data_IF_083055833943
#
_entry.id   IF_083055833943
#
_cell.length_a   1.000
_cell.length_b   1.000
_cell.length_c   1.000
_cell.angle_alpha   90.00
_cell.angle_beta   90.00
_cell.angle_gamma   90.00
#
_symmetry.space_group_name_H-M   'P 1'
#
loop_
_entity.id
_entity.type
_entity.pdbx_description
1 polymer ?
#
# COMPACT_ATOMS: atom_id res chain seq x y z
N UNK A 1 13.90 5.73 36.15
CA UNK A 1 15.07 5.92 35.74
C UNK A 1 15.26 5.94 34.47
N UNK A 2 14.79 5.01 33.83
CA UNK A 2 14.97 4.05 32.23
C UNK A 2 13.73 5.44 31.64
N UNK A 3 13.08 5.97 32.19
CA UNK A 3 12.50 7.02 30.98
C UNK A 3 13.38 8.14 31.21
N UNK A 4 13.95 9.31 32.02
CA UNK A 4 14.49 10.02 31.87
C UNK A 4 16.11 9.64 30.58
N UNK A 5 16.73 8.39 30.79
CA UNK A 5 17.59 8.50 29.78
C UNK A 5 17.27 8.22 28.13
N UNK A 6 16.27 7.59 28.41
CA UNK A 6 15.29 7.40 27.33
C UNK A 6 14.85 8.92 26.29
N UNK A 7 14.06 9.51 27.36
CA UNK A 7 14.02 10.96 26.68
C UNK A 7 15.09 11.98 26.52
N UNK A 8 16.43 12.18 26.71
CA UNK A 8 17.87 12.27 27.10
C UNK A 8 18.63 11.73 26.02
N UNK A 9 18.29 10.65 25.86
CA UNK A 9 19.27 10.09 24.33
C UNK A 9 18.05 10.15 23.18
N UNK A 10 17.15 10.69 22.84
CA UNK A 10 15.52 11.13 22.10
C UNK A 10 16.20 12.39 21.27
N UNK A 11 16.59 13.36 22.89
CA UNK A 11 17.16 14.70 22.29
C UNK A 11 18.42 15.00 21.66
N UNK A 12 19.47 14.06 22.24
CA UNK A 12 20.85 13.78 21.68
C UNK A 12 20.31 13.24 19.89
N UNK A 13 19.54 12.33 19.68
CA UNK A 13 19.58 12.24 18.40
C UNK A 13 18.79 13.19 17.48
N UNK A 14 18.05 14.19 17.81
CA UNK A 14 17.39 15.30 17.19
C UNK A 14 18.23 16.37 17.31
N UNK A 15 18.95 16.50 17.99
CA UNK A 15 20.21 17.96 17.90
C UNK A 15 20.86 17.24 16.98
N UNK A 16 21.77 16.21 17.16
CA UNK A 16 22.47 15.59 15.99
C UNK A 16 21.77 16.27 14.47
N UNK A 17 20.68 14.91 14.54
CA UNK A 17 19.61 15.75 13.10
C UNK A 17 20.09 16.89 12.67
N UNK A 18 19.70 18.01 13.69
CA UNK A 18 19.70 19.16 13.10
C UNK A 18 21.33 20.25 13.14
N UNK A 19 21.78 19.41 13.73
CA UNK A 19 23.19 19.60 13.50
C UNK A 19 23.85 18.81 11.74
N UNK A 20 23.07 18.19 11.61
CA UNK A 20 23.56 17.74 10.47
C UNK A 20 22.97 17.90 9.19
N UNK A 21 21.71 19.29 9.21
CA UNK A 21 20.99 19.94 8.38
C UNK A 21 21.70 20.95 8.15
N UNK A 22 21.68 21.28 6.70
CA UNK A 22 22.10 23.10 6.28
C UNK A 22 21.66 23.36 4.85
N UNK A 23 21.68 24.47 4.45
CA UNK A 23 21.24 24.94 2.87
C UNK A 23 22.49 24.30 2.03
N UNK A 24 22.03 23.88 1.03
CA UNK A 24 22.75 23.22 -0.11
C UNK A 24 23.72 24.00 -0.47
N UNK A 25 24.89 23.44 -0.85
CA UNK A 25 26.05 24.19 -0.76
C UNK A 25 27.16 24.62 0.72
N UNK A 26 26.39 24.12 1.53
CA UNK A 26 27.24 24.80 3.28
C UNK A 26 27.77 23.42 3.41
N UNK A 27 28.96 23.32 4.44
CA UNK A 27 29.55 22.21 4.68
C UNK A 27 29.14 21.86 6.18
N UNK A 28 29.53 20.64 6.57
CA UNK A 28 29.22 20.45 8.24
C UNK A 28 30.73 18.90 8.28
N UNK A 29 31.29 19.62 9.38
CA UNK A 29 32.45 18.17 9.73
C UNK A 29 31.78 16.96 10.56
N UNK A 30 31.54 15.78 9.94
CA UNK A 30 31.57 15.26 10.87
C UNK A 30 32.44 13.75 11.51
N UNK A 31 32.78 14.00 12.96
CA UNK A 31 33.48 12.99 13.50
C UNK A 31 33.10 11.64 13.96
N UNK A 32 33.33 10.59 13.60
CA UNK A 32 32.45 8.88 14.10
C UNK A 32 33.65 8.21 14.48
N UNK A 33 33.53 7.23 15.11
CA UNK A 33 34.11 5.74 15.22
C UNK A 33 33.61 5.12 14.41
N UNK A 34 34.87 4.66 13.37
CA UNK A 34 34.93 3.03 12.98
C UNK A 34 34.21 1.90 13.82
N UNK A 35 34.12 0.71 12.73
CA UNK A 35 34.25 -0.81 13.71
C UNK A 35 35.31 -0.98 14.62
N UNK A 36 36.51 -0.65 14.35
CA UNK A 36 37.64 -0.64 15.11
C UNK A 36 37.70 0.66 16.60
N UNK A 37 36.85 1.08 16.16
CA UNK A 37 36.94 2.17 17.51
C UNK A 37 37.86 3.15 17.13
N UNK A 38 38.52 3.40 15.88
CA UNK A 38 39.41 4.47 15.62
C UNK A 38 38.24 5.70 15.05
N UNK A 39 39.09 6.83 15.41
CA UNK A 39 37.80 8.07 15.19
C UNK A 39 38.51 8.46 13.73
N UNK A 40 37.54 8.77 12.60
CA UNK A 40 37.31 9.40 11.57
C UNK A 40 36.66 10.80 11.61
N UNK A 41 37.05 11.45 10.62
CA UNK A 41 36.71 13.11 10.29
C UNK A 41 36.82 13.10 9.17
N UNK A 42 35.09 13.64 8.12
CA UNK A 42 35.04 13.95 6.93
C UNK A 42 34.53 15.60 7.36
N UNK A 43 34.56 16.12 6.30
CA UNK A 43 34.19 17.38 5.77
C UNK A 43 32.75 17.00 4.46
N UNK A 44 31.49 17.04 4.65
CA UNK A 44 30.44 16.55 4.33
C UNK A 44 29.70 18.09 3.70
N UNK A 45 29.43 18.17 1.95
CA UNK A 45 29.08 19.25 1.95
C UNK A 45 27.37 18.94 1.67
N UNK A 46 26.57 19.79 1.88
CA UNK A 46 24.87 19.90 1.77
C UNK A 46 24.76 19.98 0.49
N UNK A 47 23.60 18.95 -0.30
CA UNK A 47 23.25 18.72 -1.43
C UNK A 47 21.86 18.92 -1.26
N UNK A 48 20.65 19.38 -2.42
CA UNK A 48 19.41 18.90 -2.31
C UNK A 48 19.17 17.58 -3.29
N UNK A 49 18.12 16.98 -1.97
CA UNK A 49 18.00 15.30 -1.88
C UNK A 49 16.19 15.58 -2.14
N UNK A 50 16.26 15.16 -3.36
CA UNK A 50 14.76 14.11 -3.18
C UNK A 50 14.76 13.05 -2.53
N UNK A 51 14.05 12.66 -1.82
CA UNK A 51 14.15 11.19 -0.92
C UNK A 51 13.13 10.87 -2.05
N UNK A 52 13.34 9.24 -2.57
CA UNK A 52 12.52 8.45 -3.15
C UNK A 52 11.81 7.67 -1.97
N UNK A 53 10.67 7.34 -2.20
CA UNK A 53 9.89 6.86 -1.31
C UNK A 53 9.57 5.20 -2.09
N UNK A 54 9.85 5.27 -3.06
CA UNK A 54 9.21 3.68 -3.92
C UNK A 54 10.70 3.38 -4.41
N UNK A 55 11.40 1.98 -4.12
CA UNK A 55 12.63 1.62 -5.11
C UNK A 55 11.86 0.12 -5.78
N UNK A 56 12.35 0.20 -7.14
CA UNK A 56 11.70 -1.35 -7.92
C UNK A 56 13.19 -1.79 -8.50
N UNK A 57 12.68 -3.36 -8.62
CA UNK A 57 13.43 -3.92 -10.04
C UNK A 57 12.83 -5.34 -10.25
N UNK A 58 13.09 -6.06 -11.29
CA UNK A 58 12.62 -6.85 -12.00
C UNK A 58 13.77 -8.15 -11.36
N UNK A 59 13.02 -8.80 -10.22
CA UNK A 59 13.44 -10.39 -10.01
C UNK A 59 13.23 -11.51 -10.93
N UNK A 60 14.26 -12.05 -11.94
CA UNK A 60 13.38 -13.25 -12.73
C UNK A 60 12.03 -12.06 -13.74
N UNK A 61 11.06 -13.29 -12.92
CA UNK A 61 9.68 -12.41 -14.03
C UNK A 61 8.79 -11.81 -12.56
N UNK A 62 9.31 -11.54 -11.69
CA UNK A 62 8.52 -11.02 -10.22
C UNK A 62 8.82 -9.23 -10.17
N UNK A 63 8.24 -8.56 -10.38
CA UNK A 63 8.36 -6.92 -9.99
C UNK A 63 8.37 -6.66 -8.44
N UNK A 64 9.57 -6.50 -8.20
CA UNK A 64 9.61 -6.05 -6.76
C UNK A 64 9.70 -4.51 -6.32
N UNK A 65 9.50 -4.22 -5.11
CA UNK A 65 8.68 -2.95 -5.22
C UNK A 65 8.91 -2.68 -3.83
N UNK A 66 9.61 -2.07 -3.29
CA UNK A 66 10.08 -1.81 -1.99
C UNK A 66 9.22 -0.34 -1.50
N UNK A 67 8.42 -0.12 -0.95
CA UNK A 67 7.87 1.18 0.01
C UNK A 67 8.17 1.35 1.20
N UNK A 68 9.15 2.82 1.38
CA UNK A 68 9.43 2.96 2.47
C UNK A 68 8.63 3.62 3.56
N UNK A 69 7.89 4.91 2.74
CA UNK A 69 6.51 5.27 3.51
C UNK A 69 5.37 5.40 2.40
N UNK A 70 4.35 6.09 2.99
CA UNK A 70 3.26 6.77 2.33
C UNK A 70 3.60 8.57 2.42
N UNK A 71 4.09 9.00 1.60
CA UNK A 71 3.82 10.74 1.38
C UNK A 71 3.43 11.08 -0.01
N UNK A 72 3.35 12.05 -0.24
CA UNK A 72 3.17 13.12 -1.70
C UNK A 72 3.45 12.51 -2.80
N UNK A 73 4.64 11.97 -2.95
CA UNK A 73 5.39 11.77 -4.33
C UNK A 73 5.15 9.79 -4.37
N UNK A 74 4.59 9.12 -3.33
CA UNK A 74 4.48 7.76 -3.13
C UNK A 74 3.22 7.49 -4.67
N UNK A 75 2.42 7.97 -4.42
CA UNK A 75 1.58 7.68 -5.75
C UNK A 75 2.41 7.64 -6.79
N UNK A 76 3.02 8.48 -7.13
CA UNK A 76 3.26 8.69 -9.06
C UNK A 76 4.51 7.88 -9.05
N UNK A 77 5.74 7.75 -8.17
CA UNK A 77 6.37 6.86 -8.07
C UNK A 77 6.11 5.34 -8.03
N UNK A 78 5.18 4.40 -7.54
CA UNK A 78 4.80 3.92 -7.41
C UNK A 78 3.96 3.16 -8.80
N UNK A 79 3.04 4.32 -9.48
CA UNK A 79 2.62 4.44 -10.53
C UNK A 79 3.88 4.04 -11.27
N UNK A 80 4.84 4.86 -11.83
CA UNK A 80 5.53 4.94 -12.42
C UNK A 80 6.36 3.47 -12.73
N UNK A 81 6.62 3.03 -11.56
CA UNK A 81 7.61 1.30 -11.31
C UNK A 81 6.15 0.56 -11.72
N UNK A 82 4.94 0.47 -11.23
CA UNK A 82 3.77 -0.48 -12.19
C UNK A 82 4.37 -0.72 -14.03
N UNK A 83 4.08 0.81 -13.88
CA UNK A 83 4.02 0.92 -15.61
C UNK A 83 5.66 0.32 -16.00
N UNK A 84 6.74 0.21 -15.62
CA UNK A 84 7.79 0.08 -15.74
C UNK A 84 8.07 -1.79 -15.41
N UNK A 85 7.99 -1.93 -14.49
CA UNK A 85 7.08 -3.54 -14.12
C UNK A 85 6.56 -4.47 -15.26
N UNK A 86 5.56 -3.76 -15.73
CA UNK A 86 4.86 -4.63 -16.35
C UNK A 86 5.20 -4.72 -17.65
N UNK A 87 5.45 -3.58 -18.10
CA UNK A 87 6.65 -3.47 -19.64
C UNK A 87 7.67 -4.37 -20.16
N UNK A 88 8.46 -4.31 -18.63
CA UNK A 88 9.44 -5.22 -18.66
C UNK A 88 9.00 -6.94 -18.36
N UNK A 89 7.57 -7.43 -18.34
CA UNK A 89 7.13 -8.32 -18.06
C UNK A 89 6.88 -9.49 -17.01
N UNK A 90 7.12 -8.62 -16.30
CA UNK A 90 6.60 -8.81 -14.54
C UNK A 90 5.54 -9.52 -15.10
N UNK A 91 5.10 -11.04 -14.30
CA UNK A 91 3.91 -12.07 -14.27
C UNK A 91 3.61 -11.90 -12.91
N UNK A 92 4.22 -11.29 -11.88
CA UNK A 92 3.54 -10.71 -10.62
C UNK A 92 4.24 -10.20 -10.23
N UNK A 93 3.83 -9.37 -8.75
CA UNK A 93 4.48 -8.47 -7.87
C UNK A 93 4.66 -8.73 -6.58
N UNK A 94 5.82 -8.37 -5.72
CA UNK A 94 6.12 -8.51 -4.79
C UNK A 94 6.00 -6.75 -3.92
N UNK A 95 5.17 -6.40 -2.65
CA UNK A 95 5.30 -5.10 -2.03
C UNK A 95 6.33 -5.40 -1.05
N UNK A 96 7.37 -4.93 -0.90
CA UNK A 96 7.86 -5.13 0.43
C UNK A 96 7.41 -3.70 1.11
N UNK A 97 6.89 -3.74 2.41
CA UNK A 97 6.53 -3.30 3.17
C UNK A 97 6.87 -3.14 4.76
N UNK A 98 8.24 -4.15 4.75
CA UNK A 98 9.33 -3.91 6.18
C UNK A 98 9.54 -2.87 6.50
N UNK A 99 9.98 -2.17 7.23
CA UNK A 99 10.34 -1.23 8.48
C UNK A 99 9.01 0.26 7.77
N UNK A 100 8.25 -0.18 7.12
CA UNK A 100 7.13 0.98 6.68
C UNK A 100 6.23 0.99 7.78
N UNK A 101 6.46 2.47 8.48
CA UNK A 101 5.87 2.69 9.53
C UNK A 101 4.59 3.66 9.23
N UNK A 102 4.06 3.77 7.41
CA UNK A 102 2.91 3.88 7.25
C UNK A 102 3.25 5.65 6.46
N UNK A 103 2.36 6.44 7.03
CA UNK A 103 2.73 7.80 6.56
C UNK A 103 1.09 8.59 6.16
N UNK A 104 0.78 9.25 4.99
CA UNK A 104 0.00 9.93 4.74
C UNK A 104 -1.40 9.20 4.35
N UNK A 105 -2.42 9.00 4.85
CA UNK A 105 -3.46 8.12 4.79
C UNK A 105 -3.65 7.89 3.51
N UNK A 106 -4.29 9.60 2.62
CA UNK A 106 -5.03 9.67 1.68
C UNK A 106 -3.84 9.64 0.80
N UNK A 107 -2.14 9.43 0.67
CA UNK A 107 -1.46 8.91 -0.55
C UNK A 107 -1.43 7.51 -0.11
N UNK A 108 -1.85 6.33 0.85
CA UNK A 108 -1.62 5.05 0.80
C UNK A 108 -3.13 5.27 -0.26
N UNK A 109 -4.13 5.51 0.45
CA UNK A 109 -5.42 5.21 -0.28
C UNK A 109 -5.07 5.41 -2.31
N UNK A 110 -4.39 6.60 -2.41
CA UNK A 110 -4.35 6.78 -3.50
C UNK A 110 -2.98 5.88 -4.59
N UNK A 111 -2.19 5.45 -3.94
CA UNK A 111 -1.11 4.15 -4.16
C UNK A 111 -2.16 2.78 -4.01
N UNK A 112 -3.53 2.80 -3.46
CA UNK A 112 -4.10 1.21 -3.11
C UNK A 112 -4.80 1.46 -4.79
N UNK A 113 -5.27 2.64 -5.24
CA UNK A 113 -6.00 3.17 -6.32
C UNK A 113 -5.91 2.66 -7.31
N UNK A 114 -4.55 2.55 -7.36
CA UNK A 114 -3.76 2.43 -8.42
C UNK A 114 -3.64 0.67 -9.01
N UNK A 115 -3.90 -0.05 -8.17
CA UNK A 115 -3.83 -1.75 -7.65
C UNK A 115 -5.52 -2.14 -8.00
N UNK A 116 -5.97 -1.73 -6.92
CA UNK A 116 -7.09 -2.73 -6.58
C UNK A 116 -8.37 -2.51 -7.18
N UNK A 117 -9.15 -3.25 -7.62
CA UNK A 117 -10.54 -3.30 -7.86
C UNK A 117 -11.33 -2.22 -7.29
N UNK A 118 -12.48 -1.66 -7.99
CA UNK A 118 -13.82 -0.73 -7.61
C UNK A 118 -14.01 -1.55 -6.08
N UNK A 119 -14.10 -0.03 -4.93
CA UNK A 119 -14.24 -0.67 -3.69
C UNK A 119 -14.09 0.25 -3.12
N UNK A 120 -15.16 0.13 -1.61
CA UNK A 120 -14.57 0.63 -0.58
C UNK A 120 -12.82 0.19 0.04
N UNK A 121 -12.36 0.99 0.40
CA UNK A 121 -10.69 1.09 0.65
C UNK A 121 -10.53 0.79 2.39
N UNK A 122 -11.45 2.13 2.50
CA UNK A 122 -11.19 2.46 4.27
C UNK A 122 -12.73 2.99 4.69
N UNK A 123 -12.97 3.05 6.16
CA UNK A 123 -13.79 3.44 6.95
C UNK A 123 -12.76 4.42 7.89
N UNK A 124 -13.27 5.68 8.28
CA UNK A 124 -13.12 6.36 9.85
C UNK A 124 -14.21 5.20 10.71
N UNK A 125 -13.86 5.13 11.60
CA UNK A 125 -15.10 4.94 13.11
C UNK A 125 -14.79 5.59 14.21
N UNK A 126 -15.83 6.42 14.45
CA UNK A 126 -15.97 6.83 15.58
C UNK A 126 -16.22 6.35 16.94
N UNK A 127 -15.83 6.86 18.30
CA UNK A 127 -16.38 6.29 19.34
C UNK A 127 -17.62 6.02 19.42
N UNK A 128 -18.47 6.17 18.49
CA UNK A 128 -19.81 5.87 19.18
C UNK A 128 -20.38 4.61 18.14
N UNK A 129 -19.16 4.11 17.05
CA UNK A 129 -19.70 3.16 16.34
C UNK A 129 -19.50 3.46 15.07
N UNK A 130 -19.81 5.06 14.55
CA UNK A 130 -21.05 5.65 13.34
C UNK A 130 -19.27 5.74 12.37
N UNK A 131 -19.55 5.03 11.18
CA UNK A 131 -18.18 4.62 10.19
C UNK A 131 -18.41 5.82 8.90
N UNK A 132 -17.48 6.38 8.21
CA UNK A 132 -17.44 7.22 7.55
C UNK A 132 -16.29 7.04 6.43
N UNK A 133 -16.92 6.81 5.49
CA UNK A 133 -15.66 6.17 4.37
C UNK A 133 -14.62 7.34 3.86
N UNK A 134 -13.54 6.80 3.84
CA UNK A 134 -12.28 7.69 3.81
C UNK A 134 -11.69 7.24 3.22
N UNK A 135 -11.72 6.58 2.36
CA UNK A 135 -11.13 5.77 1.03
C UNK A 135 -11.99 5.11 0.06
N UNK A 136 -11.76 5.09 -1.20
CA UNK A 136 -12.40 4.24 -2.25
C UNK A 136 -11.49 3.53 -3.30
N UNK A 137 -11.36 2.89 -4.02
CA UNK A 137 -11.11 2.81 -5.35
C UNK A 137 -11.97 2.59 -6.69
N UNK A 138 -11.85 3.13 -7.52
CA UNK A 138 -12.37 3.39 -9.04
C UNK A 138 -12.58 2.14 -9.76
N UNK A 139 -11.06 1.27 -9.62
CA UNK A 139 -10.26 0.24 -10.78
C UNK A 139 -10.02 0.91 -12.47
N UNK A 140 -10.00 2.37 -12.39
CA UNK A 140 -8.88 2.82 -13.83
C UNK A 140 -7.90 1.96 -13.76
N UNK A 141 -7.12 1.67 -13.13
CA UNK A 141 -5.88 1.29 -13.16
C UNK A 141 -5.62 -0.10 -12.71
N UNK A 142 -6.53 -0.82 -12.13
CA UNK A 142 -7.24 -2.36 -11.51
C UNK A 142 -5.55 -2.48 -12.03
N UNK A 143 -4.54 -3.53 -11.56
CA UNK A 143 -3.72 -4.70 -11.57
C UNK A 143 -4.00 -6.03 -11.35
N UNK A 144 -4.27 -6.81 -12.50
CA UNK A 144 -5.12 -8.42 -12.63
C UNK A 144 -3.61 -8.97 -11.93
N UNK A 145 -2.03 -8.66 -11.71
CA UNK A 145 -1.14 -9.58 -11.55
C UNK A 145 -1.21 -10.04 -10.18
N UNK A 146 -1.03 -11.47 -9.96
CA UNK A 146 -0.91 -12.13 -8.65
C UNK A 146 0.27 -11.01 -7.57
N UNK A 147 -0.09 -10.72 -6.50
CA UNK A 147 0.26 -10.39 -5.76
C UNK A 147 0.75 -10.94 -4.22
N UNK A 148 1.74 -10.07 -3.92
CA UNK A 148 2.60 -10.82 -2.20
C UNK A 148 2.81 -9.21 -1.63
N UNK A 149 2.48 -9.35 -0.44
CA UNK A 149 3.22 -8.08 0.53
C UNK A 149 4.15 -8.72 1.78
N UNK A 150 5.42 -8.28 1.99
CA UNK A 150 6.42 -9.00 2.31
C UNK A 150 6.02 -7.94 3.67
N UNK A 151 5.88 -8.22 4.78
CA UNK A 151 5.85 -7.70 5.69
C UNK A 151 6.57 -7.37 7.26
N UNK A 152 6.16 -6.59 8.40
CA UNK A 152 7.07 -7.71 9.56
C UNK A 152 6.55 -6.11 10.59
N UNK A 153 6.85 -6.78 12.21
CA UNK A 153 6.39 -6.08 13.09
C UNK A 153 6.91 -4.55 13.15
N UNK A 154 7.46 -3.67 12.59
CA UNK A 154 7.60 -2.51 12.00
C UNK A 154 6.46 -1.74 11.32
N UNK A 155 5.55 -2.85 10.15
CA UNK A 155 4.61 -2.21 9.34
C UNK A 155 3.56 -1.82 9.67
N UNK A 156 3.42 -0.71 9.34
CA UNK A 156 2.40 -0.03 10.48
C UNK A 156 1.14 0.91 10.09
N UNK A 157 0.19 0.99 10.70
CA UNK A 157 -0.81 2.22 9.67
C UNK A 157 -1.06 1.99 8.74
N UNK A 158 -1.23 3.17 7.93
CA UNK A 158 -1.03 2.94 6.57
C UNK A 158 -0.58 1.91 5.84
N UNK A 159 0.18 1.45 6.34
CA UNK A 159 1.08 0.12 5.54
C UNK A 159 0.03 -0.83 5.82
N UNK A 160 -0.07 -1.24 7.24
CA UNK A 160 -0.76 -2.36 7.37
C UNK A 160 -2.53 -2.02 6.24
N UNK A 161 -3.14 -0.98 6.52
CA UNK A 161 -4.57 -0.66 5.77
C UNK A 161 -3.73 -0.90 3.75
N UNK A 162 -2.79 -0.63 3.41
CA UNK A 162 -2.01 -1.01 1.88
C UNK A 162 -2.25 -2.52 1.95
N UNK A 163 -1.54 -3.33 2.91
CA UNK A 163 -1.47 -4.88 2.61
C UNK A 163 -2.82 -5.69 3.33
N UNK A 164 -3.55 -5.26 4.13
CA UNK A 164 -4.90 -5.58 4.29
C UNK A 164 -6.26 -5.68 3.00
N UNK A 165 -6.00 -4.39 2.34
CA UNK A 165 -6.64 -4.10 1.22
C UNK A 165 -6.30 -4.83 0.21
N UNK A 166 -5.18 -5.20 -0.07
CA UNK A 166 -4.98 -6.13 -1.59
C UNK A 166 -4.73 -7.58 -0.73
N UNK A 167 -4.77 -8.24 0.18
CA UNK A 167 -5.21 -8.75 0.27
C UNK A 167 -6.79 -9.24 0.38
N UNK A 168 -7.21 -8.62 1.08
CA UNK A 168 -8.75 -8.70 1.08
C UNK A 168 -9.74 -8.56 -0.89
N UNK A 169 -9.39 -7.29 -1.55
CA UNK A 169 -9.53 -7.11 -2.98
C UNK A 169 -8.81 -7.79 -4.22
N UNK A 170 -7.55 -8.05 -3.79
CA UNK A 170 -6.64 -8.45 -4.94
C UNK A 170 -6.34 -10.15 -4.56
N UNK A 171 -6.48 -10.29 -3.36
CA UNK A 171 -6.21 -11.83 -3.01
C UNK A 171 -4.76 -12.24 -2.83
N UNK A 172 -3.96 -10.60 -2.66
CA UNK A 172 -2.50 -11.21 -2.09
C UNK A 172 -2.02 -11.25 -0.59
N UNK A 173 -1.36 -12.70 -0.64
CA UNK A 173 -0.88 -13.06 -0.01
C UNK A 173 0.04 -12.14 0.87
N UNK A 174 0.46 -12.72 2.21
CA UNK A 174 1.26 -11.46 3.17
C UNK A 174 2.62 -12.66 3.84
N UNK A 175 3.58 -12.14 3.30
CA UNK A 175 4.99 -13.29 3.72
C UNK A 175 5.87 -12.41 5.04
N UNK A 176 6.24 -13.07 5.83
CA UNK A 176 7.22 -12.44 6.74
C UNK A 176 6.39 -12.21 7.83
N UNK A 177 6.43 -11.55 9.06
CA UNK A 177 6.02 -11.38 10.67
C UNK A 177 4.63 -10.82 10.57
N UNK A 178 3.93 -10.79 11.73
CA UNK A 178 2.62 -9.99 12.15
C UNK A 178 3.25 -8.55 12.43
N UNK A 179 2.30 -7.86 11.78
CA UNK A 179 2.24 -6.46 11.84
C UNK A 179 2.13 -5.65 13.31
N UNK A 180 2.24 -4.25 13.02
CA UNK A 180 2.49 -3.79 14.58
C UNK A 180 1.40 -3.59 15.17
N UNK A 181 -0.02 -3.32 14.29
CA UNK A 181 -1.53 -2.99 14.94
C UNK A 181 -1.60 -1.92 15.18
N UNK A 182 -1.39 -0.37 14.63
CA UNK A 182 -1.83 0.25 14.84
C UNK A 182 -2.90 0.79 13.89
N UNK A 183 -4.12 0.44 14.52
CA UNK A 183 -5.53 0.59 13.48
C UNK A 183 -6.03 1.97 14.14
N UNK A 184 -5.57 3.02 14.45
CA UNK A 184 -6.24 4.47 14.65
C UNK A 184 -5.61 5.76 13.88
N UNK A 185 -6.29 6.20 13.92
CA UNK A 185 -6.23 7.75 13.22
C UNK A 185 -6.39 8.87 14.29
N UNK A 186 -5.51 9.64 13.66
CA UNK A 186 -4.85 10.82 14.85
C UNK A 186 -5.60 12.48 13.82
N UNK A 187 -6.30 13.28 14.98
CA UNK A 187 -6.13 14.41 14.61
C UNK A 187 -4.78 15.19 13.82
N UNK A 188 -5.27 16.20 13.25
CA UNK A 188 -4.02 17.06 12.93
C UNK A 188 -3.50 17.98 14.45
N UNK A 189 -2.50 18.46 13.95
CA UNK A 189 -2.25 19.36 15.16
C UNK A 189 -2.83 20.31 15.58
N UNK A 190 -3.46 20.65 16.90
CA UNK A 190 -4.22 21.42 17.23
C UNK A 190 -3.59 22.56 18.16
N UNK A 191 -2.68 24.14 17.51
CA UNK A 191 -2.42 24.88 17.87
C UNK A 191 -2.57 25.37 19.26
N UNK A 192 -1.89 25.21 20.30
CA UNK A 192 -2.87 25.94 21.47
C UNK A 192 -2.13 27.44 21.97
N UNK A 193 -2.17 28.50 22.19
CA UNK A 193 -2.32 29.85 22.76
C UNK A 193 -0.92 29.67 23.23
N UNK A 194 -0.08 29.27 23.92
CA UNK A 194 1.26 29.15 23.88
C UNK A 194 2.30 28.52 22.79
N UNK A 195 1.76 28.10 22.04
CA UNK A 195 2.69 27.54 20.41
C UNK A 195 3.01 25.95 20.62
N UNK A 196 2.41 25.41 21.59
CA UNK A 196 2.42 24.14 21.58
C UNK A 196 1.36 23.67 20.82
N UNK A 197 1.45 22.22 20.69
CA UNK A 197 0.27 21.62 19.62
C UNK A 197 -0.38 20.45 20.40
N UNK A 198 -1.56 20.05 20.29
CA UNK A 198 -2.28 18.46 20.77
C UNK A 198 -2.47 17.83 19.50
N UNK A 199 -1.92 16.56 19.46
CA UNK A 199 -2.61 15.76 18.25
C UNK A 199 -3.02 14.80 19.12
N UNK A 200 -4.77 13.77 18.68
CA UNK A 200 -5.32 13.00 19.54
C UNK A 200 -5.89 12.19 18.72
N UNK A 201 -6.08 10.81 18.94
CA UNK A 201 -6.91 10.09 18.53
C UNK A 201 -8.51 10.22 18.57
N UNK A 202 -8.66 10.36 17.03
CA UNK A 202 -10.01 10.44 16.55
C UNK A 202 -11.31 9.74 16.03
N UNK A 203 -10.61 8.36 15.71
CA UNK A 203 -11.16 7.55 15.25
C UNK A 203 -10.34 6.21 15.02
N UNK A 204 -10.99 4.75 14.96
CA UNK A 204 -10.52 3.96 14.17
C UNK A 204 -9.92 3.52 12.91
N UNK A 205 -9.36 3.11 12.00
CA UNK A 205 -9.02 2.87 10.91
C UNK A 205 -9.50 1.21 10.57
N UNK A 206 -10.33 1.26 9.85
CA UNK A 206 -11.38 0.28 9.87
C UNK A 206 -11.34 0.31 8.55
N UNK A 207 -10.78 -1.14 8.16
CA UNK A 207 -10.74 -1.97 5.81
C UNK A 207 -11.81 -1.83 5.21
N UNK A 208 -12.36 -1.52 4.32
CA UNK A 208 -13.55 -1.91 4.05
C UNK A 208 -14.21 -2.97 3.41
N UNK A 209 -13.71 -4.63 3.96
CA UNK A 209 -14.13 -5.11 4.16
C UNK A 209 -14.74 -5.24 6.10
N UNK A 210 -14.28 -4.52 6.22
CA UNK A 210 -15.35 -4.44 7.58
C UNK A 210 -14.19 -4.43 9.08
N UNK A 211 -13.31 -5.28 8.52
CA UNK A 211 -11.75 -5.90 9.34
C UNK A 211 -11.11 -4.50 10.25
N UNK A 212 -10.63 -4.77 11.42
CA UNK A 212 -9.67 -3.73 12.17
C UNK A 212 -8.55 -4.65 12.77
N UNK A 213 -7.53 -3.99 12.26
CA UNK A 213 -5.96 -4.46 12.86
C UNK A 213 -5.40 -3.56 14.01
N UNK A 214 -6.29 -2.95 14.20
CA UNK A 214 -6.15 -2.10 16.00
C UNK A 214 -5.92 -2.98 16.99
N UNK A 215 -4.38 -2.84 17.51
CA UNK A 215 -4.30 -3.78 18.59
C UNK A 215 -3.75 -5.47 18.45
N UNK A 216 -4.27 -5.59 17.24
CA UNK A 216 -3.83 -7.22 17.21
C UNK A 216 -2.57 -7.33 15.83
N UNK A 217 -2.47 -6.21 14.93
CA UNK A 217 -1.51 -6.50 13.79
C UNK A 217 -2.37 -7.39 12.38
N UNK A 218 -1.60 -7.32 11.56
CA UNK A 218 -1.80 -9.01 10.43
C UNK A 218 -1.05 -9.77 10.44
N UNK A 219 -1.91 -11.17 10.80
CA UNK A 219 -1.30 -11.86 10.66
C UNK A 219 -1.06 -12.62 9.16
N UNK A 220 0.18 -13.43 9.23
CA UNK A 220 0.84 -13.83 7.24
C UNK A 220 0.42 -14.74 7.16
N UNK A 221 0.26 -15.11 5.90
CA UNK A 221 0.03 -16.35 5.22
C UNK A 221 1.28 -17.39 5.68
N UNK A 222 2.67 -16.63 4.97
CA UNK A 222 3.39 -17.46 5.35
C UNK A 222 4.37 -16.78 6.10
N UNK A 223 4.71 -17.18 7.02
CA UNK A 223 5.96 -17.26 7.84
C UNK A 223 7.25 -17.00 7.56
N UNK A 224 7.89 -15.99 8.10
CA UNK A 224 9.43 -16.05 7.61
C UNK A 224 10.14 -15.20 8.66
N UNK A 225 10.26 -14.95 9.89
CA UNK A 225 11.10 -14.97 10.76
C UNK A 225 12.58 -14.69 9.99
N UNK A 226 12.81 -13.35 10.90
CA UNK A 226 14.79 -13.79 10.49
C UNK A 226 15.66 -14.65 11.08
N UNK A 227 16.41 -15.31 11.19
CA UNK A 227 17.25 -16.01 12.22
C UNK A 227 17.92 -14.77 12.77
N UNK A 228 18.97 -14.83 14.31
CA UNK A 228 20.16 -13.96 14.76
C UNK A 228 21.01 -13.54 13.71
N UNK A 229 21.28 -14.73 13.20
CA UNK A 229 22.47 -14.49 12.11
C UNK A 229 22.00 -13.17 10.88
N UNK A 230 21.07 -13.80 10.32
CA UNK A 230 19.82 -12.86 9.16
C UNK A 230 19.89 -11.60 9.40
N UNK A 231 19.53 -11.79 11.13
CA UNK A 231 19.10 -10.20 11.85
C UNK A 231 20.03 -9.38 11.65
N UNK A 232 21.66 -9.98 11.76
CA UNK A 232 22.39 -9.18 12.15
C UNK A 232 23.09 -8.78 11.06
N UNK A 233 23.26 -9.33 9.50
CA UNK A 233 23.28 -8.98 8.63
C UNK A 233 22.74 -8.34 7.55
N UNK A 234 21.64 -7.88 8.44
CA UNK A 234 20.49 -7.29 7.39
C UNK A 234 20.58 -6.24 6.16
N UNK A 235 21.26 -5.39 7.03
CA UNK A 235 21.93 -4.02 5.92
C UNK A 235 23.47 -5.00 4.94
N UNK A 236 23.50 -5.61 4.75
CA UNK A 236 24.69 -6.25 3.73
C UNK A 236 23.92 -6.92 2.73
N UNK A 237 22.30 -7.31 2.73
CA UNK A 237 21.29 -7.91 1.61
C UNK A 237 20.96 -6.98 0.77
N UNK A 238 21.17 -7.85 -0.52
CA UNK A 238 20.55 -7.29 -1.64
C UNK A 238 19.16 -7.60 -1.75
N UNK A 239 18.12 -6.92 -2.35
CA UNK A 239 17.17 -7.79 -3.31
C UNK A 239 17.31 -9.23 -3.50
N UNK A 240 18.64 -9.45 -4.22
CA UNK A 240 18.36 -10.89 -4.80
C UNK A 240 18.86 -11.66 -3.79
N UNK A 241 19.61 -11.67 -2.55
CA UNK A 241 20.30 -12.47 -1.54
C UNK A 241 19.28 -12.23 -0.12
N UNK A 242 18.60 -11.65 -0.31
CA UNK A 242 17.67 -11.25 0.99
C UNK A 242 16.68 -12.46 1.22
N UNK A 243 16.67 -13.02 2.21
CA UNK A 243 15.93 -14.72 2.58
C UNK A 243 14.39 -14.43 2.65
N UNK A 244 13.64 -13.01 3.24
CA UNK A 244 12.37 -12.62 3.06
C UNK A 244 12.07 -12.27 1.74
N UNK A 245 12.97 -11.61 1.25
CA UNK A 245 12.86 -11.25 -0.55
C UNK A 245 12.34 -12.05 -1.44
N UNK A 246 13.94 -13.61 -1.26
CA UNK A 246 13.38 -14.67 -2.19
C UNK A 246 12.31 -15.16 -1.43
N UNK A 247 12.10 -15.56 -0.14
CA UNK A 247 10.33 -16.33 0.20
C UNK A 247 9.45 -15.33 -0.52
N UNK A 248 9.26 -14.38 -0.67
CA UNK A 248 8.10 -13.38 -1.07
C UNK A 248 8.02 -13.82 -2.72
N UNK A 249 8.85 -13.57 -3.10
CA UNK A 249 9.43 -14.15 -4.66
C UNK A 249 9.33 -15.82 -4.94
N UNK A 250 9.72 -16.38 -4.15
CA UNK A 250 9.20 -17.82 -4.39
C UNK A 250 7.42 -17.90 -4.57
N UNK A 251 6.96 -17.08 -3.43
CA UNK A 251 5.25 -17.20 -3.49
C UNK A 251 4.56 -16.36 -4.34
N UNK A 252 4.97 -15.23 -5.01
CA UNK A 252 4.86 -14.40 -5.73
C UNK A 252 5.07 -15.40 -7.39
N UNK A 253 5.77 -16.31 -7.53
CA UNK A 253 6.00 -17.17 -8.71
C UNK A 253 5.23 -18.09 -8.35
N UNK A 254 4.56 -18.83 -7.38
CA UNK A 254 3.60 -20.05 -7.06
C UNK A 254 2.50 -19.37 -7.46
N UNK A 255 1.85 -18.20 -7.08
CA UNK A 255 0.52 -17.90 -7.53
C UNK A 255 0.78 -17.45 -9.24
N UNK A 256 1.69 -17.12 -9.84
CA UNK A 256 1.05 -16.96 -11.38
C UNK A 256 1.84 -18.15 -11.95
N UNK A 257 2.03 -19.18 -11.30
CA UNK A 257 1.62 -20.98 -11.74
C UNK A 257 0.80 -21.32 -11.53
N UNK A 258 -0.45 -20.69 -10.62
CA UNK A 258 -1.61 -21.49 -10.15
C UNK A 258 -2.46 -20.78 -11.44
N UNK A 259 -2.22 -19.34 -11.72
CA UNK A 259 -3.34 -18.74 -11.90
C UNK A 259 -3.14 -19.18 -13.80
N UNK A 260 -1.98 -19.48 -13.86
CA UNK A 260 -2.04 -19.78 -15.43
C UNK A 260 -2.75 -21.23 -15.95
N UNK A 261 -2.52 -21.96 -14.67
CA UNK A 261 -3.15 -23.15 -15.20
C UNK A 261 -5.10 -22.96 -14.96
N UNK A 262 -5.20 -22.33 -13.55
CA UNK A 262 -6.69 -21.81 -14.12
C UNK A 262 -7.51 -21.42 -15.16
N UNK A 263 -6.52 -20.35 -15.49
CA UNK A 263 -7.28 -19.88 -16.88
C UNK A 263 -7.32 -20.69 -17.96
N UNK A 264 -5.76 -21.62 -18.38
CA UNK A 264 -5.64 -22.76 -19.62
C UNK A 264 -6.79 -23.53 -19.28
N UNK A 265 -7.63 -23.83 -18.31
CA UNK A 265 -9.02 -24.79 -17.68
C UNK A 265 -9.58 -24.39 -18.02
N UNK A 266 -10.23 -22.94 -17.76
CA UNK A 266 -11.09 -22.32 -18.55
C UNK A 266 -11.56 -21.85 -19.49
N UNK A 267 -10.20 -21.91 -20.97
CA UNK A 267 -10.38 -21.82 -21.89
C UNK A 267 -10.35 -23.02 -22.70
N UNK A 268 -10.05 -24.14 -22.33
CA UNK A 268 -10.05 -25.68 -22.69
C UNK A 268 -11.80 -25.76 -22.22
N UNK A 269 -12.49 -25.85 -21.28
CA UNK A 269 -14.00 -25.72 -20.88
C UNK A 269 -14.76 -25.00 -21.66
N UNK A 270 -14.22 -23.82 -22.49
CA UNK A 270 -15.26 -22.94 -23.42
C UNK A 270 -15.20 -23.61 -24.19
N UNK A 271 -13.87 -23.85 -24.93
CA UNK A 271 -13.45 -24.22 -26.25
C UNK A 271 -14.71 -26.11 -26.66
N UNK A 272 -14.46 -27.15 -25.89
CA UNK A 272 -15.73 -27.98 -25.92
C UNK A 272 -16.99 -27.78 -25.91
N UNK A 273 -17.61 -26.80 -25.06
CA UNK A 273 -19.00 -26.31 -24.73
C UNK A 273 -19.39 -25.89 -26.49
N UNK A 274 -18.52 -24.91 -27.07
CA UNK A 274 -19.30 -24.62 -28.40
C UNK A 274 -19.12 -25.85 -29.44
N UNK A 275 -18.50 -26.94 -29.06
CA UNK A 275 -18.41 -27.80 -30.08
C UNK A 275 -19.61 -28.84 -29.99
N UNK A 276 -20.62 -28.84 -28.47
CA UNK A 276 -21.81 -29.52 -28.67
C UNK A 276 -22.89 -29.05 -29.00
N UNK A 277 -23.22 -28.02 -29.78
CA UNK A 277 -24.24 -26.78 -29.57
C UNK A 277 -24.91 -27.26 -31.49
N UNK A 278 -23.68 -27.87 -32.31
CA UNK A 278 -24.37 -27.64 -33.60
C UNK A 278 -24.82 -29.03 -34.25
N UNK A 279 -26.90 -29.15 -33.93
CA UNK A 279 -27.52 -30.38 -34.54
C UNK A 279 -28.44 -30.61 -33.75
N UNK A 280 -29.40 -29.64 -34.11
CA UNK A 280 -31.09 -30.28 -34.88
C UNK A 280 -31.80 -29.12 -35.06
N UNK A 281 -32.38 -29.37 -36.14
CA UNK A 281 -32.94 -28.76 -37.01
C UNK A 281 -34.52 -28.72 -37.19
N UNK A 282 -35.12 -28.09 -36.98
CA UNK A 282 -36.63 -28.44 -37.61
C UNK A 282 -37.48 -27.01 -36.90
N UNK A 283 -38.14 -26.27 -37.44
CA UNK A 283 -39.15 -24.84 -37.62
C UNK A 283 -40.42 -25.93 -38.39
N UNK A 284 -41.49 -25.10 -38.23
CA UNK A 284 -42.02 -23.61 -37.76
C UNK A 284 -43.01 -22.80 -37.28
N UNK A 285 -43.25 -21.67 -37.34
CA UNK A 285 -44.64 -20.80 -37.12
C UNK A 285 -45.51 -20.92 -36.46
N UNK A 286 -45.83 -19.11 -35.55
CA UNK A 286 -46.94 -18.25 -36.42
C UNK A 286 -47.24 -17.62 -35.58
N UNK A 287 -47.20 -16.69 -36.27
CA UNK A 287 -47.58 -15.06 -35.55
C UNK A 287 -48.88 -14.55 -34.82
N UNK A 288 -48.81 -13.03 -34.23
CA UNK A 288 -49.16 -12.07 -34.13
C UNK A 288 -48.85 -10.84 -33.47
N UNK A 289 -49.34 -9.90 -34.77
CA UNK A 289 -49.36 -8.91 -33.93
C UNK A 289 -49.68 -8.30 -32.31
N UNK A 290 -49.31 -6.73 -32.63
CA UNK A 290 -50.05 -6.06 -31.48
C UNK A 290 -48.83 -4.48 -31.02
N UNK A 291 -48.78 -3.56 -31.81
CA UNK A 291 -48.65 -2.44 -31.51
C UNK A 291 -49.73 -1.61 -31.00
N UNK A 292 -50.17 -0.47 -30.44
CA UNK A 292 -49.23 0.86 -29.72
C UNK A 292 -50.21 1.64 -28.54
N UNK A 293 -49.43 2.14 -27.44
CA UNK A 293 -50.33 3.55 -27.29
C UNK A 293 -48.75 4.32 -26.20
N UNK A 294 -48.50 5.46 -26.72
CA UNK A 294 -48.21 6.73 -26.62
C UNK A 294 -49.21 7.24 -25.05
N UNK A 295 -47.68 8.70 -24.64
CA UNK A 295 -48.60 9.58 -23.77
C UNK A 295 -47.93 9.50 -22.57
N UNK A 296 -46.83 10.63 -22.09
CA UNK A 296 -46.95 12.03 -22.31
C UNK A 296 -46.75 12.44 -21.54
N UNK A 297 -45.83 13.97 -21.59
CA UNK A 297 -45.31 14.83 -21.02
C UNK A 297 -45.40 15.26 -19.53
N UNK A 298 -44.30 15.85 -18.86
CA UNK A 298 -44.06 17.21 -19.18
C UNK A 298 -43.22 17.41 -17.51
N UNK A 299 -42.25 18.10 -17.82
CA UNK A 299 -41.68 19.13 -17.88
C UNK A 299 -41.94 19.93 -15.99
N UNK A 300 -40.73 20.06 -15.25
CA UNK A 300 -40.34 21.79 -14.94
C UNK A 300 -39.60 21.63 -13.78
N UNK A 301 -38.12 21.77 -14.25
CA UNK A 301 -37.24 23.32 -13.43
C UNK A 301 -38.00 24.40 -13.11
N UNK A 302 -37.50 25.06 -12.76
CA UNK A 302 -36.14 25.60 -12.06
C UNK A 302 -36.47 26.61 -10.14
N UNK A 303 -35.05 26.55 -9.81
CA UNK A 303 -34.79 28.07 -9.51
C UNK A 303 -33.65 27.96 -8.34
N UNK A 304 -32.58 28.41 -8.44
CA UNK A 304 -31.70 29.49 -7.56
C UNK A 304 -32.25 30.29 -6.32
N UNK A 305 -31.56 30.33 -5.80
CA UNK A 305 -31.19 31.51 -4.91
C UNK A 305 -29.71 31.62 -3.83
N UNK A 306 -28.52 31.02 -3.39
CA UNK A 306 -27.86 32.83 -3.58
C UNK A 306 -28.11 33.40 -2.27
N UNK A 307 -26.45 33.68 -1.83
CA UNK A 307 -25.83 34.58 -1.00
C UNK A 307 -26.17 33.99 0.93
N UNK A 308 -25.34 34.14 1.41
CA UNK A 308 -24.15 35.23 1.88
C UNK A 308 -23.91 35.86 3.21
N UNK A 309 -22.69 35.36 3.76
CA UNK A 309 -21.96 36.22 5.04
C UNK A 309 -22.79 36.29 5.96
N UNK A 310 -21.87 35.50 7.12
CA UNK A 310 -21.64 36.19 8.38
C UNK A 310 -20.20 35.86 8.87
#
# INVERSE_FOLDING_TARGET
>A
LHTAYRRQRQMCIRDRYKALQGEAGTTVTVTWLDSTAASKTAELTHSGYTSTTVDYQLLDNVGYIYIRQFDGTTPSELDYALRTLTANGAASLVFDLRDNGGGILEDAVNCIDLIAPEGTVAYAEDKNGNRTVIGSSDAESAVSLPMVCLVNGNTASAAELFAATLRTMNGARLVGTTTMGKGTIQSSPQRLSDGSAVVITVAKLVCGDGSCFDGTGLTVDVERALSTEEATNFYDYTPQTDPQVQRAVSAAQQLSGTTTLAGASSAAAADSAASSAAADDTAPAEAAEGEPAEGGTAASEPETAASAAE
#
